data_IF_619403714740
#
_entry.id   IF_619403714740
#
_cell.length_a   1.000
_cell.length_b   1.000
_cell.length_c   1.000
_cell.angle_alpha   90.00
_cell.angle_beta   90.00
_cell.angle_gamma   90.00
#
_symmetry.space_group_name_H-M   'P 1'
#
loop_
_entity.id
_entity.type
_entity.pdbx_description
1 polymer ?
#
# COMPACT_ATOMS: atom_id res chain seq x y z
N UNK A 1 -13.28 34.31 1.42
CA UNK A 1 -11.90 34.25 0.55
C UNK A 1 -12.20 32.73 -0.18
N UNK A 2 -11.82 33.14 -1.52
CA UNK A 2 -11.90 31.93 -2.05
C UNK A 2 -10.76 30.67 -2.11
N UNK A 3 -10.75 29.44 -1.87
CA UNK A 3 -9.89 29.03 -2.10
C UNK A 3 -8.67 28.25 -3.98
N UNK A 4 -8.91 29.53 -3.77
CA UNK A 4 -7.69 29.55 -5.16
C UNK A 4 -6.34 30.67 -5.10
N UNK A 5 -5.68 30.15 -5.89
CA UNK A 5 -4.27 30.85 -5.40
C UNK A 5 -4.58 32.27 -5.76
N UNK A 6 -5.11 32.83 -6.98
CA UNK A 6 -5.65 34.64 -7.14
C UNK A 6 -6.12 34.86 -5.68
N UNK A 7 -7.39 34.16 -5.37
CA UNK A 7 -7.36 35.00 -3.84
C UNK A 7 -6.85 34.73 -2.77
N UNK A 8 -5.50 33.80 -2.37
CA UNK A 8 -4.71 33.97 -1.90
C UNK A 8 -3.95 35.19 -2.10
N UNK A 9 -3.30 35.05 -3.53
CA UNK A 9 -2.55 36.47 -3.67
C UNK A 9 -3.05 37.30 -3.87
N UNK A 10 -4.11 37.59 -3.62
CA UNK A 10 -5.25 39.00 -3.54
C UNK A 10 -5.10 39.33 -2.62
N UNK A 11 -5.41 38.74 -1.40
CA UNK A 11 -5.40 38.74 -0.05
C UNK A 11 -3.78 39.28 0.72
N UNK A 12 -2.95 38.68 0.15
CA UNK A 12 -1.57 39.06 0.54
C UNK A 12 -1.62 40.30 0.06
N UNK A 13 -1.29 40.72 -0.97
CA UNK A 13 -1.07 41.35 -1.74
C UNK A 13 -1.78 42.56 -1.30
N UNK A 14 -3.31 42.76 -0.65
CA UNK A 14 -4.23 44.11 0.05
C UNK A 14 -3.43 44.52 1.35
N UNK A 15 -2.64 43.24 2.17
CA UNK A 15 -2.27 43.38 3.42
C UNK A 15 -0.88 44.23 3.18
N UNK A 16 0.27 43.39 2.19
CA UNK A 16 1.22 44.33 2.39
C UNK A 16 1.44 45.93 1.78
N UNK A 17 0.14 45.78 0.75
CA UNK A 17 -0.03 47.05 0.56
C UNK A 17 -0.46 48.56 1.27
N UNK A 18 -1.56 47.56 2.47
CA UNK A 18 -1.49 48.20 3.97
C UNK A 18 -0.08 48.60 4.34
N UNK A 19 0.49 47.51 4.94
CA UNK A 19 1.42 47.86 5.84
C UNK A 19 2.49 48.60 5.10
N UNK A 20 3.13 48.47 3.69
CA UNK A 20 4.00 49.23 2.82
C UNK A 20 3.24 50.90 2.53
N UNK A 21 2.43 51.03 2.41
CA UNK A 21 1.85 52.47 2.33
C UNK A 21 1.94 53.08 4.10
N UNK A 22 1.29 52.49 5.21
CA UNK A 22 2.28 53.05 6.92
C UNK A 22 3.12 53.34 6.89
N UNK A 23 3.84 52.14 6.02
CA UNK A 23 5.68 52.64 6.83
C UNK A 23 5.89 53.67 6.27
N UNK A 24 5.71 53.78 4.65
CA UNK A 24 5.86 55.14 3.83
C UNK A 24 5.45 56.06 4.95
N UNK A 25 4.26 56.14 5.10
CA UNK A 25 3.51 57.38 5.73
C UNK A 25 4.54 57.40 7.37
N UNK A 26 4.79 56.57 8.17
CA UNK A 26 6.07 57.00 9.30
C UNK A 26 6.75 57.43 9.12
N UNK A 27 7.64 57.36 7.78
CA UNK A 27 9.04 58.06 7.49
C UNK A 27 8.62 58.66 6.81
N UNK A 28 7.43 59.45 5.98
CA UNK A 28 7.83 61.00 5.21
C UNK A 28 6.81 61.78 6.05
N UNK A 29 6.29 61.61 7.46
CA UNK A 29 5.65 62.38 7.96
C UNK A 29 6.02 62.36 9.18
N UNK A 30 5.71 63.71 9.92
CA UNK A 30 5.95 63.88 11.41
C UNK A 30 5.07 63.71 12.30
N UNK A 31 5.03 62.47 12.82
CA UNK A 31 4.10 62.57 14.52
C UNK A 31 2.70 62.21 13.84
N UNK A 32 2.61 61.88 12.72
CA UNK A 32 0.85 61.59 12.25
C UNK A 32 1.05 59.58 12.40
N UNK A 33 1.95 59.24 12.75
CA UNK A 33 1.91 57.45 13.00
C UNK A 33 3.37 57.40 13.83
N UNK A 34 3.37 56.76 14.46
CA UNK A 34 4.12 56.09 15.53
C UNK A 34 4.46 54.65 15.36
N UNK A 35 5.54 54.23 15.55
CA UNK A 35 6.38 52.80 15.36
C UNK A 35 5.45 51.81 16.11
N UNK A 36 5.06 52.32 17.31
CA UNK A 36 4.40 51.52 18.35
C UNK A 36 3.47 51.01 17.89
N UNK A 37 2.32 52.55 17.20
CA UNK A 37 1.27 51.90 16.61
C UNK A 37 1.24 51.31 15.50
N UNK A 38 2.29 51.02 14.77
CA UNK A 38 2.27 50.78 13.42
C UNK A 38 2.61 48.67 13.73
N UNK A 39 3.74 49.09 15.22
CA UNK A 39 3.76 47.02 15.82
C UNK A 39 2.77 47.03 15.98
N UNK A 40 1.80 47.39 17.28
CA UNK A 40 0.59 46.98 17.65
C UNK A 40 -0.47 46.30 16.26
N UNK A 41 -0.83 47.40 15.57
CA UNK A 41 -1.42 47.16 14.17
C UNK A 41 -0.96 45.65 13.46
N UNK A 42 0.25 45.71 13.61
CA UNK A 42 0.93 44.37 12.66
C UNK A 42 0.31 43.61 13.48
N UNK A 43 0.99 43.54 15.35
CA UNK A 43 0.46 42.26 15.92
C UNK A 43 -1.05 41.74 15.43
N UNK A 44 -1.90 42.29 15.45
CA UNK A 44 -2.88 42.24 15.42
C UNK A 44 -3.56 41.74 14.13
N UNK A 45 -3.22 42.08 13.28
CA UNK A 45 -3.19 41.56 11.73
C UNK A 45 -2.60 40.22 11.55
N UNK A 46 -1.03 39.96 12.10
CA UNK A 46 -0.55 38.74 12.11
C UNK A 46 -1.18 37.88 12.53
N UNK A 47 -1.80 37.90 13.96
CA UNK A 47 -2.87 37.11 14.24
C UNK A 47 -4.06 36.77 13.66
N UNK A 48 -4.45 37.94 13.40
CA UNK A 48 -5.75 37.22 12.08
C UNK A 48 -5.76 37.06 10.65
N UNK A 49 -4.38 36.90 10.47
CA UNK A 49 -3.71 36.59 9.32
C UNK A 49 -3.29 34.80 9.16
N UNK A 50 -2.82 34.57 10.55
CA UNK A 50 -2.13 33.30 11.01
C UNK A 50 -3.70 32.63 11.33
N UNK A 51 -4.59 33.05 12.03
CA UNK A 51 -6.00 32.61 12.11
C UNK A 51 -6.24 31.80 10.52
N UNK A 52 -6.66 32.88 9.98
CA UNK A 52 -7.62 32.64 8.88
C UNK A 52 -6.54 31.67 7.78
N UNK A 53 -5.57 31.28 7.64
CA UNK A 53 -4.60 30.83 6.74
C UNK A 53 -4.31 29.06 7.85
N UNK A 54 -5.18 28.94 8.86
CA UNK A 54 -4.89 27.88 9.43
C UNK A 54 -6.22 27.28 9.13
N UNK A 55 -7.30 28.17 8.94
CA UNK A 55 -8.59 27.63 8.76
C UNK A 55 -8.46 27.05 7.49
N UNK A 56 -8.11 27.70 6.95
CA UNK A 56 -8.10 27.62 5.19
C UNK A 56 -7.25 26.17 4.72
N UNK A 57 -5.98 26.26 5.13
CA UNK A 57 -5.22 25.32 4.87
C UNK A 57 -5.33 24.10 5.37
N UNK A 58 -6.33 23.98 6.52
CA UNK A 58 -6.57 22.69 7.38
C UNK A 58 -8.05 22.10 6.49
N UNK A 59 -8.70 23.04 5.34
CA UNK A 59 -10.28 22.44 5.13
C UNK A 59 -9.39 22.29 3.46
N UNK A 60 -8.13 22.40 3.17
CA UNK A 60 -7.41 22.56 1.69
C UNK A 60 -7.26 20.90 1.60
N UNK A 61 -7.74 19.89 0.46
CA UNK A 61 -7.61 19.18 -0.12
C UNK A 61 -7.25 18.52 -1.02
N UNK A 62 -6.49 19.22 -1.31
CA UNK A 62 -5.05 19.39 -2.89
C UNK A 62 -4.26 20.07 -2.55
N UNK A 63 -3.11 18.84 -2.47
CA UNK A 63 -1.13 19.19 -2.27
C UNK A 63 -0.93 20.12 -3.20
N UNK A 64 -1.34 20.06 -4.36
CA UNK A 64 -0.44 21.57 -5.34
C UNK A 64 -1.02 22.97 -4.91
N UNK A 65 -2.39 23.27 -4.21
CA UNK A 65 -3.18 24.34 -3.55
C UNK A 65 -2.55 24.88 -2.85
N UNK A 66 -1.75 23.47 -1.46
CA UNK A 66 -0.63 24.02 -0.42
C UNK A 66 -0.06 24.03 -0.28
N UNK A 67 0.94 23.68 -1.21
CA UNK A 67 2.39 24.13 -2.30
C UNK A 67 2.64 25.36 -2.62
N UNK A 68 1.45 25.63 -3.12
CA UNK A 68 1.28 27.19 -3.59
C UNK A 68 0.94 28.50 -2.26
N UNK A 69 -0.04 27.73 -1.59
CA UNK A 69 0.42 28.75 -0.39
C UNK A 69 1.11 28.72 0.16
N UNK A 70 2.52 27.68 0.66
CA UNK A 70 3.30 27.91 1.19
C UNK A 70 4.55 29.27 -0.10
N UNK A 71 4.52 28.75 -0.63
CA UNK A 71 4.66 29.58 -1.83
C UNK A 71 4.81 31.30 -1.71
N UNK A 72 3.06 31.92 -1.33
CA UNK A 72 3.16 33.28 -0.99
C UNK A 72 2.98 33.34 0.47
N UNK A 73 3.21 32.13 1.48
CA UNK A 73 3.53 32.96 2.88
C UNK A 73 5.36 33.17 2.65
N UNK A 74 5.89 32.49 1.95
CA UNK A 74 7.40 32.80 1.61
C UNK A 74 7.38 34.16 1.35
N UNK A 75 7.16 34.61 0.04
CA UNK A 75 7.25 36.14 -0.46
C UNK A 75 6.76 36.81 0.53
N UNK A 76 5.49 36.51 0.90
CA UNK A 76 4.68 37.47 1.90
C UNK A 76 5.28 38.04 3.10
N UNK A 77 6.62 37.00 3.84
CA UNK A 77 6.96 37.35 4.72
C UNK A 77 8.46 37.70 4.53
N UNK A 78 8.60 37.24 3.33
CA UNK A 78 10.16 38.12 3.34
C UNK A 78 9.95 39.56 2.61
N UNK A 79 9.05 39.65 1.88
CA UNK A 79 8.80 40.97 1.56
C UNK A 79 8.80 42.10 2.81
N UNK A 80 7.76 41.76 4.20
CA UNK A 80 7.32 42.20 5.31
C UNK A 80 8.89 41.96 5.91
N UNK A 81 9.45 41.15 6.09
CA UNK A 81 10.78 41.28 6.46
C UNK A 81 11.07 42.64 6.31
N UNK A 82 11.72 42.51 4.84
CA UNK A 82 12.30 43.76 4.58
C UNK A 82 11.79 45.38 4.72
N UNK A 83 10.79 45.10 4.87
CA UNK A 83 10.18 46.06 5.80
C UNK A 83 10.29 46.34 7.03
N UNK A 84 11.35 45.50 7.71
CA UNK A 84 11.87 45.72 9.62
C UNK A 84 10.19 44.92 10.14
N UNK A 85 9.37 44.38 9.75
CA UNK A 85 8.40 43.42 10.26
C UNK A 85 8.43 42.27 10.86
N UNK A 86 8.47 41.72 12.26
CA UNK A 86 8.43 40.72 12.40
C UNK A 86 7.86 39.38 12.10
N UNK A 87 8.32 38.35 11.37
CA UNK A 87 7.37 37.30 10.62
C UNK A 87 7.65 36.50 11.31
N UNK A 88 8.52 35.95 12.19
CA UNK A 88 8.35 34.75 13.02
C UNK A 88 8.09 33.97 13.68
N UNK A 89 6.23 34.16 13.55
CA UNK A 89 5.15 33.22 13.54
C UNK A 89 4.54 32.92 12.41
N UNK A 90 5.02 33.68 11.02
CA UNK A 90 4.35 32.75 9.60
C UNK A 90 5.57 31.70 9.56
N UNK A 91 6.95 31.41 9.74
CA UNK A 91 7.74 30.39 9.71
C UNK A 91 7.12 29.31 10.89
N UNK A 92 6.89 29.37 11.86
CA UNK A 92 5.86 28.71 12.55
C UNK A 92 4.76 27.89 12.03
N UNK A 93 3.88 28.75 11.06
CA UNK A 93 2.70 28.35 10.53
C UNK A 93 3.03 27.37 9.13
N UNK A 94 4.62 28.11 8.68
CA UNK A 94 4.52 26.78 7.44
C UNK A 94 5.19 25.70 8.04
N UNK A 95 5.63 25.28 9.03
CA UNK A 95 5.69 23.87 9.71
C UNK A 95 4.51 22.75 9.31
N UNK A 96 3.44 23.67 10.04
CA UNK A 96 2.00 23.21 10.04
C UNK A 96 0.97 22.97 8.54
N UNK A 97 1.38 24.22 8.12
CA UNK A 97 1.31 23.80 6.35
C UNK A 97 1.77 22.33 6.21
N UNK A 98 3.29 22.52 6.30
CA UNK A 98 3.99 20.91 5.91
C UNK A 98 3.10 20.05 6.39
N UNK A 99 3.34 20.00 7.43
CA UNK A 99 2.39 18.50 7.88
C UNK A 99 0.69 18.48 7.60
N UNK A 100 0.10 19.30 6.95
CA UNK A 100 -1.29 19.43 6.55
C UNK A 100 -0.71 18.89 5.16
N UNK A 101 -0.06 19.75 4.64
CA UNK A 101 0.35 19.47 3.07
C UNK A 101 0.68 17.65 2.91
N UNK A 102 1.75 17.37 3.88
CA UNK A 102 1.95 15.23 4.01
C UNK A 102 0.66 14.61 4.13
N UNK A 103 -0.27 15.33 4.94
CA UNK A 103 -1.46 14.73 5.12
C UNK A 103 -2.46 14.57 3.55
N UNK A 104 -2.42 15.63 3.31
CA UNK A 104 -2.68 16.04 1.81
C UNK A 104 -2.86 14.71 0.89
N UNK A 105 -1.24 15.02 0.80
CA UNK A 105 -0.84 13.94 -0.09
C UNK A 105 -0.78 12.50 0.02
N UNK A 106 -0.48 11.97 1.24
CA UNK A 106 -1.08 10.64 1.85
C UNK A 106 -2.54 9.93 1.22
N UNK A 107 -3.50 11.41 1.93
CA UNK A 107 -4.68 10.68 1.10
C UNK A 107 -4.75 10.94 -0.48
N UNK A 108 -4.22 11.44 -1.51
CA UNK A 108 -4.57 11.84 -2.58
C UNK A 108 -3.70 10.54 -3.07
N UNK A 109 -2.82 9.84 -2.50
CA UNK A 109 -1.91 8.57 -2.93
C UNK A 109 -3.10 7.01 -2.29
N UNK A 110 -3.36 7.39 -1.40
CA UNK A 110 -4.27 6.77 -0.81
C UNK A 110 -5.89 6.09 -1.72
N UNK A 111 -6.10 7.43 -2.33
CA UNK A 111 -7.02 6.91 -3.59
C UNK A 111 -6.35 6.23 -4.62
N UNK A 112 -5.29 6.85 -5.43
CA UNK A 112 -4.29 6.34 -6.12
C UNK A 112 -4.32 4.88 -6.45
N UNK A 113 -4.07 4.44 -4.60
CA UNK A 113 -3.51 2.84 -4.39
C UNK A 113 -5.02 2.38 -4.95
N UNK A 114 -6.18 2.45 -4.14
CA UNK A 114 -7.19 1.61 -4.02
C UNK A 114 -7.96 2.10 -5.52
N UNK A 115 -7.32 2.99 -6.54
CA UNK A 115 -8.19 3.28 -7.59
C UNK A 115 -7.27 2.10 -8.62
N UNK A 116 -5.60 1.90 -8.47
CA UNK A 116 -5.06 1.08 -9.19
C UNK A 116 -5.58 -0.24 -8.77
N UNK A 117 -5.91 -0.66 -7.27
CA UNK A 117 -6.17 -2.14 -7.03
C UNK A 117 -7.85 -2.55 -7.11
N UNK A 118 -8.81 -1.46 -7.85
CA UNK A 118 -9.85 -1.33 -8.34
C UNK A 118 -10.17 -1.46 -10.07
N UNK A 119 -8.84 -1.54 -10.69
CA UNK A 119 -8.75 -1.47 -11.63
C UNK A 119 -7.97 -2.69 -12.34
N UNK A 120 -7.02 -3.29 -11.61
CA UNK A 120 -6.38 -4.46 -11.54
C UNK A 120 -7.11 -5.39 -11.87
N UNK A 121 -6.96 -6.52 -13.15
CA UNK A 121 -7.64 -7.95 -13.12
C UNK A 121 -6.92 -8.80 -12.52
N UNK A 122 -5.87 -8.65 -12.23
CA UNK A 122 -4.62 -9.87 -11.48
C UNK A 122 -4.27 -10.58 -12.32
N UNK A 123 -4.14 -10.19 -13.45
CA UNK A 123 -3.53 -11.28 -14.38
C UNK A 123 -2.25 -11.07 -15.16
N UNK A 124 -1.08 -11.64 -15.00
CA UNK A 124 -0.54 -11.33 -15.81
C UNK A 124 0.25 -10.64 -16.67
N UNK A 125 0.99 -9.78 -16.87
CA UNK A 125 1.03 -8.81 -18.29
C UNK A 125 1.18 -9.34 -19.40
N UNK A 126 0.66 -9.60 -20.20
CA UNK A 126 0.92 -10.01 -21.89
C UNK A 126 1.94 -9.52 -22.60
N UNK A 127 3.39 -9.46 -23.17
CA UNK A 127 4.13 -8.96 -23.61
C UNK A 127 4.34 -10.09 -24.94
N UNK A 128 3.81 -9.36 -26.35
CA UNK A 128 4.32 -10.27 -27.42
C UNK A 128 5.23 -9.59 -28.32
N UNK A 129 5.90 -8.83 -27.86
CA UNK A 129 7.54 -8.60 -28.39
C UNK A 129 8.27 -7.62 -27.23
N UNK A 130 9.79 -7.88 -27.71
CA UNK A 130 10.24 -6.60 -27.34
C UNK A 130 10.23 -5.29 -26.70
N UNK A 131 9.70 -5.18 -27.99
CA UNK A 131 9.51 -3.17 -27.21
C UNK A 131 8.73 -2.99 -26.51
N UNK A 132 7.17 -3.92 -25.99
CA UNK A 132 6.71 -4.45 -25.04
C UNK A 132 7.21 -4.47 -24.39
N UNK A 133 8.33 -5.43 -23.72
CA UNK A 133 8.84 -5.86 -23.01
C UNK A 133 9.58 -4.57 -22.03
N UNK A 134 10.44 -4.47 -23.33
CA UNK A 134 11.65 -2.96 -23.20
C UNK A 134 10.44 -1.56 -22.29
N UNK A 135 9.22 -1.66 -22.65
CA UNK A 135 8.41 -0.38 -22.13
C UNK A 135 7.84 -0.77 -21.01
N UNK A 136 7.55 -2.03 -20.55
CA UNK A 136 7.18 -2.11 -19.25
C UNK A 136 8.11 -2.13 -18.09
N UNK A 137 9.45 -3.23 -18.09
CA UNK A 137 10.72 -2.89 -17.63
C UNK A 137 11.23 -1.04 -17.37
N UNK A 138 11.16 -0.42 -18.69
CA UNK A 138 11.24 0.62 -18.06
C UNK A 138 10.92 1.21 -17.06
N UNK A 139 9.55 1.02 -16.59
CA UNK A 139 8.66 1.70 -15.89
C UNK A 139 8.88 1.07 -14.45
N UNK A 140 9.16 0.15 -14.16
CA UNK A 140 9.82 -0.77 -13.22
C UNK A 140 10.89 -1.24 -13.17
N UNK A 141 11.97 -1.60 -12.29
CA UNK A 141 13.16 -1.78 -12.30
C UNK A 141 13.28 -3.29 -11.70
N UNK A 142 12.93 -3.70 -12.62
CA UNK A 142 12.74 -5.42 -13.00
C UNK A 142 13.97 -6.24 -13.58
N UNK A 143 14.26 -7.59 -12.61
CA UNK A 143 15.94 -7.62 -13.20
C UNK A 143 15.49 -9.19 -13.55
N UNK A 144 15.67 -9.84 -14.99
CA UNK A 144 15.17 -11.02 -15.18
C UNK A 144 16.62 -11.49 -15.51
N UNK A 145 17.21 -12.91 -14.79
CA UNK A 145 18.55 -13.28 -14.20
C UNK A 145 18.92 -14.21 -15.64
N UNK A 146 18.30 -14.44 -16.57
CA UNK A 146 18.15 -14.89 -17.95
C UNK A 146 18.65 -13.76 -18.92
N UNK A 147 18.51 -12.21 -18.67
CA UNK A 147 18.47 -11.45 -19.88
C UNK A 147 19.71 -10.57 -19.36
N UNK A 148 20.55 -11.26 -18.22
CA UNK A 148 21.97 -10.30 -17.93
C UNK A 148 22.88 -10.02 -19.15
N UNK A 149 22.68 -8.99 -19.72
CA UNK A 149 23.98 -8.56 -20.80
C UNK A 149 23.98 -7.15 -20.50
N UNK A 150 23.20 -6.39 -20.84
CA UNK A 150 22.98 -4.95 -21.21
C UNK A 150 21.90 -4.03 -21.02
N UNK A 151 21.74 -3.75 -19.57
CA UNK A 151 21.15 -2.52 -19.20
C UNK A 151 21.85 -1.98 -17.61
N UNK A 152 22.82 -1.54 -18.03
CA UNK A 152 23.37 -0.18 -17.32
C UNK A 152 22.19 1.04 -17.32
N UNK A 153 21.49 1.14 -16.81
CA UNK A 153 20.69 2.38 -17.02
C UNK A 153 21.24 3.42 -17.40
N UNK A 154 21.22 3.89 -18.88
CA UNK A 154 22.27 5.20 -19.10
C UNK A 154 21.36 6.14 -19.68
N UNK A 155 20.14 6.20 -18.72
CA UNK A 155 18.96 7.53 -18.45
C UNK A 155 19.05 7.88 -17.44
N UNK A 156 19.23 8.85 -17.04
CA UNK A 156 19.19 9.88 -15.99
C UNK A 156 19.88 10.91 -16.48
N UNK A 157 20.14 11.60 -17.57
CA UNK A 157 19.65 12.56 -18.31
C UNK A 157 19.32 14.18 -16.74
N UNK A 158 19.97 14.56 -16.07
CA UNK A 158 21.00 16.24 -16.04
C UNK A 158 19.59 17.42 -16.17
N UNK A 159 19.04 16.65 -15.20
CA UNK A 159 17.43 18.14 -15.02
C UNK A 159 17.19 17.97 -13.96
N UNK A 160 18.75 18.65 -12.71
CA UNK A 160 18.31 19.45 -11.38
C UNK A 160 19.22 19.74 -11.24
N UNK A 161 19.08 21.92 -11.15
CA UNK A 161 20.11 22.55 -10.70
C UNK A 161 20.37 22.62 -9.10
N UNK A 162 21.69 22.19 -9.23
CA UNK A 162 22.22 22.97 -7.70
C UNK A 162 21.64 21.53 -6.98
N UNK A 163 22.36 21.02 -5.91
CA UNK A 163 22.60 20.86 -4.98
C UNK A 163 21.63 20.87 -3.59
N UNK A 164 20.66 20.40 -3.34
CA UNK A 164 20.20 20.21 -1.85
C UNK A 164 21.09 19.41 -0.72
N UNK A 165 22.37 19.77 -0.76
CA UNK A 165 22.98 19.48 0.47
C UNK A 165 22.29 19.81 1.55
N UNK A 166 21.42 18.83 2.28
CA UNK A 166 21.26 18.85 3.74
C UNK A 166 20.64 17.93 4.47
N UNK A 167 21.23 17.13 5.02
CA UNK A 167 20.56 15.98 5.97
C UNK A 167 19.34 15.65 6.50
N UNK A 168 18.62 16.99 6.75
CA UNK A 168 17.05 17.53 7.26
C UNK A 168 16.26 17.20 5.99
N UNK A 169 17.00 17.31 4.59
CA UNK A 169 15.39 17.04 3.40
C UNK A 169 15.92 15.42 2.95
N UNK A 170 16.84 14.67 3.17
CA UNK A 170 17.38 13.35 3.40
C UNK A 170 16.31 12.51 4.59
N UNK A 171 16.27 13.25 5.39
CA UNK A 171 15.83 12.51 6.97
C UNK A 171 13.78 12.77 6.24
N UNK A 172 13.09 13.92 6.07
CA UNK A 172 12.17 14.38 5.71
C UNK A 172 11.80 13.40 4.48
N UNK A 173 12.65 13.06 3.15
CA UNK A 173 12.18 12.02 2.18
C UNK A 173 12.18 10.97 2.69
N UNK A 174 13.02 9.93 3.59
CA UNK A 174 12.77 9.33 3.70
C UNK A 174 11.59 8.56 5.09
N UNK A 175 11.03 9.46 5.85
CA UNK A 175 10.06 10.04 6.82
C UNK A 175 9.30 9.59 5.83
N UNK A 176 8.84 10.60 4.78
CA UNK A 176 7.45 10.87 3.88
C UNK A 176 7.41 9.13 3.22
N UNK A 177 7.73 9.04 2.39
CA UNK A 177 8.02 7.96 1.72
C UNK A 177 7.73 6.50 3.55
N UNK A 178 8.63 6.16 4.11
CA UNK A 178 8.17 5.40 5.04
C UNK A 178 6.82 5.62 5.70
N UNK A 179 6.30 7.19 6.00
CA UNK A 179 4.69 7.31 6.11
C UNK A 179 3.70 6.79 4.93
N UNK A 180 4.36 7.17 3.86
CA UNK A 180 3.55 6.33 2.23
C UNK A 180 3.15 4.87 2.52
N UNK A 181 4.35 4.24 2.97
CA UNK A 181 4.46 2.71 2.72
C UNK A 181 3.72 2.41 3.65
N UNK A 182 4.57 2.31 5.24
CA UNK A 182 3.67 1.33 6.13
C UNK A 182 2.49 1.56 6.70
N UNK A 183 1.61 3.32 6.45
CA UNK A 183 0.29 3.64 6.19
C UNK A 183 -0.52 3.52 5.96
N UNK A 184 -0.24 4.32 4.54
CA UNK A 184 -1.03 4.55 3.63
C UNK A 184 -1.06 3.31 2.71
N UNK A 185 -0.03 2.54 1.80
CA UNK A 185 -0.07 1.60 1.11
C UNK A 185 -0.69 0.06 2.07
N UNK A 186 0.19 -0.36 3.31
CA UNK A 186 -0.14 -1.38 4.00
C UNK A 186 -2.05 -1.05 4.38
N UNK A 187 -2.51 0.07 4.96
CA UNK A 187 -3.79 0.02 4.71
C UNK A 187 -4.65 -0.49 3.59
N UNK A 188 -4.51 0.03 2.25
CA UNK A 188 -5.02 -0.05 1.32
C UNK A 188 -4.83 -1.45 1.20
N UNK A 189 -3.70 -2.18 1.14
CA UNK A 189 -3.10 -3.99 0.65
C UNK A 189 -4.32 -4.76 1.83
N UNK A 190 -4.06 -4.42 2.93
CA UNK A 190 -4.94 -4.90 4.40
C UNK A 190 -6.23 -5.16 3.68
N UNK A 191 -7.22 -3.79 3.40
CA UNK A 191 -8.17 -3.49 2.69
C UNK A 191 -8.64 -4.89 1.20
N UNK A 192 -7.50 -4.50 0.54
CA UNK A 192 -7.82 -5.16 -0.63
C UNK A 192 -7.98 -6.87 -0.03
N UNK A 193 -6.97 -7.09 0.69
CA UNK A 193 -6.97 -8.73 1.02
C UNK A 193 -8.04 -9.31 2.20
N UNK A 194 -8.71 -8.12 2.49
CA UNK A 194 -10.19 -8.74 3.53
C UNK A 194 -10.96 -8.27 2.75
N UNK A 195 -10.93 -7.83 1.42
CA UNK A 195 -12.37 -7.95 0.34
C UNK A 195 -13.14 -9.11 0.41
N UNK A 196 -14.24 -9.18 0.94
CA UNK A 196 -15.44 -10.14 1.30
C UNK A 196 -14.83 -11.02 -0.16
N UNK A 197 -15.08 -11.01 -1.34
CA UNK A 197 -15.21 -11.44 -2.81
C UNK A 197 -14.15 -11.42 -3.40
N UNK A 198 -12.65 -11.22 -2.51
CA UNK A 198 -11.37 -11.92 -3.23
C UNK A 198 -11.37 -12.96 -3.33
N UNK A 199 -10.56 -13.88 -4.52
CA UNK A 199 -10.21 -15.03 -5.19
C UNK A 199 -9.33 -15.65 -4.66
N UNK A 200 -9.04 -16.72 -4.76
CA UNK A 200 -7.75 -17.29 -4.55
C UNK A 200 -6.36 -16.89 -5.42
N UNK A 201 -7.10 -16.68 -6.74
CA UNK A 201 -5.83 -16.60 -7.85
C UNK A 201 -5.45 -15.23 -7.47
N UNK A 202 -6.52 -14.23 -7.15
CA UNK A 202 -6.11 -12.47 -6.65
C UNK A 202 -4.91 -12.80 -5.50
N UNK A 203 -5.66 -13.31 -4.51
CA UNK A 203 -4.42 -14.06 -3.51
C UNK A 203 -2.71 -13.61 -3.58
N UNK A 204 -3.30 -15.27 -4.57
CA UNK A 204 -1.26 -15.30 -4.85
C UNK A 204 -1.35 -14.42 -5.36
N UNK A 205 -1.48 -13.74 -6.67
CA UNK A 205 -1.25 -12.18 -7.46
C UNK A 205 -0.57 -11.29 -6.20
N UNK A 206 -1.23 -11.09 -5.48
CA UNK A 206 -0.90 -10.38 -4.75
C UNK A 206 0.32 -10.36 -3.63
N UNK A 207 0.68 -12.05 -3.34
CA UNK A 207 1.75 -12.05 -2.53
C UNK A 207 3.07 -11.96 -3.67
N UNK A 208 2.50 -12.57 -5.03
CA UNK A 208 3.93 -12.09 -6.38
C UNK A 208 4.46 -10.35 -6.54
N UNK A 209 3.18 -9.59 -6.66
CA UNK A 209 3.22 -8.13 -6.68
C UNK A 209 4.04 -7.55 -5.55
N UNK A 210 3.86 -8.03 -4.13
CA UNK A 210 4.33 -7.18 -2.89
C UNK A 210 5.66 -8.16 -2.64
N UNK A 211 5.98 -9.23 -3.56
CA UNK A 211 7.36 -9.61 -3.13
C UNK A 211 8.44 -8.96 -4.77
N UNK A 212 7.89 -8.68 -6.12
CA UNK A 212 8.37 -7.62 -6.41
C UNK A 212 8.58 -6.31 -5.73
N UNK A 213 7.48 -5.63 -5.00
CA UNK A 213 7.61 -4.31 -4.65
C UNK A 213 8.58 -4.48 -3.33
N UNK A 214 8.96 -5.39 -2.79
CA UNK A 214 9.78 -5.76 -1.76
C UNK A 214 11.30 -5.42 -2.45
N UNK A 215 11.18 -6.17 -3.50
CA UNK A 215 12.35 -5.91 -4.83
C UNK A 215 12.91 -4.65 -5.18
N UNK A 216 11.67 -3.92 -5.27
CA UNK A 216 11.60 -2.66 -5.81
C UNK A 216 12.15 -1.62 -4.79
N UNK A 217 12.05 -1.55 -3.22
CA UNK A 217 12.30 -0.77 -2.82
C UNK A 217 13.66 -0.56 -2.64
N UNK A 218 14.72 -1.59 -2.67
CA UNK A 218 16.24 -0.75 -2.93
C UNK A 218 16.53 0.01 -3.67
N UNK A 219 15.95 0.00 -4.97
CA UNK A 219 16.02 0.94 -6.30
C UNK A 219 15.67 2.56 -5.60
N UNK A 220 14.12 2.49 -4.53
CA UNK A 220 13.70 3.50 -4.31
C UNK A 220 14.60 4.27 -2.98
N UNK A 221 15.86 2.89 -2.59
CA UNK A 221 17.06 3.85 -1.25
C UNK A 221 17.54 4.42 -1.90
N UNK A 222 18.01 3.53 -3.47
CA UNK A 222 19.33 3.88 -4.15
C UNK A 222 19.12 5.50 -4.54
N UNK A 223 17.77 5.03 -5.32
CA UNK A 223 17.11 6.80 -5.64
C UNK A 223 17.27 7.77 -4.82
N UNK A 224 16.88 7.85 -3.66
CA UNK A 224 16.35 8.53 -2.25
C UNK A 224 18.30 9.21 -1.98
N UNK A 225 18.95 8.41 -2.12
CA UNK A 225 20.24 8.46 -1.49
C UNK A 225 21.55 9.04 -2.66
N UNK A 226 20.81 8.76 -3.95
CA UNK A 226 21.22 9.33 -5.08
C UNK A 226 20.85 10.67 -5.49
N UNK A 227 19.59 11.61 -4.81
CA UNK A 227 19.14 12.35 -5.14
C UNK A 227 19.33 13.62 -3.99
N UNK A 228 19.98 12.80 -2.61
CA UNK A 228 20.11 13.73 -1.47
C UNK A 228 21.58 14.30 -1.28
N UNK A 229 22.59 12.80 -2.31
CA UNK A 229 23.66 13.20 -2.05
C UNK A 229 24.69 12.55 -0.52
N UNK A 230 23.52 12.34 0.03
CA UNK A 230 24.35 11.93 1.75
C UNK A 230 25.39 10.50 1.59
N UNK A 231 26.34 10.69 1.86
CA UNK A 231 27.20 9.60 1.95
C UNK A 231 26.45 8.17 2.73
N UNK A 232 26.90 6.89 1.81
CA UNK A 232 26.64 5.55 2.29
C UNK A 232 26.91 5.54 3.68
N UNK A 233 27.90 6.26 4.23
CA UNK A 233 28.58 6.07 5.77
C UNK A 233 27.44 6.38 6.80
N UNK A 234 26.78 7.26 6.55
CA UNK A 234 25.44 8.08 7.48
C UNK A 234 24.30 7.04 6.94
N UNK A 235 24.11 6.01 6.06
CA UNK A 235 22.88 4.94 6.03
C UNK A 235 22.50 4.55 7.24
N UNK A 236 23.49 4.17 7.81
CA UNK A 236 22.73 2.71 9.00
C UNK A 236 21.61 3.17 10.08
N UNK A 237 21.28 4.86 10.04
CA UNK A 237 20.36 5.41 10.47
C UNK A 237 18.51 4.91 10.22
N UNK A 238 18.17 5.00 9.02
CA UNK A 238 16.99 4.91 8.40
C UNK A 238 16.76 4.08 6.76
N UNK A 239 17.08 2.85 7.04
CA UNK A 239 16.21 2.21 5.83
C UNK A 239 15.08 2.05 5.84
N UNK A 240 14.30 1.52 4.67
CA UNK A 240 13.10 2.01 4.22
C UNK A 240 12.46 0.87 4.80
N UNK A 241 11.33 1.15 5.95
CA UNK A 241 10.56 0.12 6.46
C UNK A 241 9.47 -0.58 5.57
N UNK A 242 9.74 -0.70 4.09
CA UNK A 242 9.04 -0.95 3.11
C UNK A 242 8.62 -2.38 2.79
N UNK A 243 9.99 -2.59 3.28
CA UNK A 243 10.23 -4.43 3.52
C UNK A 243 9.86 -4.98 4.92
N UNK A 244 9.11 -4.59 6.24
CA UNK A 244 7.91 -4.73 7.00
C UNK A 244 6.60 -5.19 6.70
N UNK A 245 6.28 -4.13 5.83
CA UNK A 245 4.99 -3.61 5.37
C UNK A 245 4.69 -4.72 4.46
N UNK A 246 5.17 -4.80 3.59
CA UNK A 246 5.02 -5.93 2.25
C UNK A 246 5.16 -7.96 3.01
N UNK A 247 6.09 -7.81 3.54
CA UNK A 247 6.18 -8.81 4.61
C UNK A 247 4.96 -9.04 5.38
N UNK A 248 4.30 -8.21 5.91
CA UNK A 248 3.02 -8.12 6.82
C UNK A 248 1.88 -8.82 5.67
N UNK A 249 2.16 -7.88 4.24
CA UNK A 249 0.57 -8.18 4.12
C UNK A 249 0.95 -9.27 3.26
N UNK A 250 1.93 -9.78 2.97
CA UNK A 250 2.50 -11.03 1.92
C UNK A 250 1.64 -12.69 3.05
N UNK A 251 2.00 -12.07 4.85
CA UNK A 251 1.57 -13.40 5.77
C UNK A 251 -0.26 -12.90 5.85
N UNK A 252 -0.70 -11.76 5.49
CA UNK A 252 -2.15 -11.76 5.73
C UNK A 252 -2.72 -12.22 4.50
N UNK A 253 -1.74 -12.39 3.55
CA UNK A 253 -2.60 -12.54 1.87
C UNK A 253 -2.57 -14.30 2.36
N UNK A 254 -1.30 -14.63 2.86
CA UNK A 254 -1.46 -16.50 3.29
C UNK A 254 -2.35 -16.81 3.78
N UNK A 255 -2.73 -15.80 5.45
CA UNK A 255 -3.28 -16.16 6.14
C UNK A 255 -4.98 -16.58 5.51
N UNK A 256 -5.32 -15.83 4.23
CA UNK A 256 -6.75 -15.87 3.58
C UNK A 256 -6.70 -16.41 2.61
N UNK A 257 -5.73 -17.10 2.33
CA UNK A 257 -5.39 -18.24 1.13
C UNK A 257 -6.00 -19.45 2.09
N UNK A 258 -5.24 -19.59 2.96
CA UNK A 258 -5.76 -20.94 4.06
C UNK A 258 -6.89 -20.75 4.86
N UNK A 259 -7.95 -19.92 4.99
CA UNK A 259 -9.33 -19.17 5.22
C UNK A 259 -9.85 -19.78 4.26
N UNK A 260 -9.79 -19.25 3.17
CA UNK A 260 -10.60 -19.46 2.17
C UNK A 260 -10.42 -21.20 1.66
N UNK A 261 -9.76 -21.26 1.62
CA UNK A 261 -9.13 -23.11 0.84
C UNK A 261 -10.20 -23.81 2.22
N UNK A 262 -10.01 -23.15 3.27
CA UNK A 262 -10.99 -24.15 4.59
C UNK A 262 -12.64 -23.89 4.36
N UNK A 263 -12.62 -22.56 3.68
CA UNK A 263 -14.13 -22.24 3.87
C UNK A 263 -15.09 -23.02 2.33
N UNK A 264 -13.93 -23.30 1.26
CA UNK A 264 -13.98 -23.93 0.35
C UNK A 264 -14.74 -26.00 0.46
N UNK A 265 -13.44 -26.48 1.57
CA UNK A 265 -14.03 -27.08 1.42
C UNK A 265 -14.82 -27.66 2.53
N UNK A 266 -15.18 -26.48 3.33
CA UNK A 266 -16.77 -26.85 4.05
C UNK A 266 -17.75 -26.75 3.01
N UNK A 267 -17.75 -25.85 2.47
CA UNK A 267 -18.79 -25.91 1.78
C UNK A 267 -19.23 -27.09 0.44
N UNK A 268 -18.34 -28.03 -0.19
CA UNK A 268 -18.28 -29.16 -0.58
C UNK A 268 -18.48 -30.32 0.39
N UNK A 269 -18.29 -30.38 1.80
CA UNK A 269 -18.22 -30.97 2.74
C UNK A 269 -19.84 -30.84 3.72
N UNK A 270 -20.79 -29.78 3.25
CA UNK A 270 -21.66 -29.48 3.53
C UNK A 270 -23.11 -30.33 2.08
N UNK A 271 -22.30 -30.90 1.19
CA UNK A 271 -23.28 -31.46 0.47
C UNK A 271 -23.26 -32.49 0.80
N UNK A 272 -22.23 -33.38 1.56
CA UNK A 272 -22.37 -34.97 1.59
C UNK A 272 -23.35 -35.60 2.25
N UNK A 273 -24.22 -36.45 1.27
CA UNK A 273 -25.57 -37.16 2.48
C UNK A 273 -25.20 -38.57 2.45
N UNK A 274 -24.60 -38.60 3.46
CA UNK A 274 -24.01 -40.24 3.92
C UNK A 274 -25.46 -40.95 4.17
N UNK A 275 -26.04 -42.10 3.90
CA UNK A 275 -27.42 -42.90 4.05
C UNK A 275 -26.29 -44.07 5.03
N UNK A 276 -26.10 -43.90 6.40
CA UNK A 276 -25.49 -44.18 7.30
C UNK A 276 -26.12 -46.01 7.43
N UNK A 277 -27.65 -46.27 6.97
CA UNK A 277 -28.30 -47.34 7.07
C UNK A 277 -27.93 -47.91 5.75
N UNK A 278 -27.31 -47.64 5.02
CA UNK A 278 -26.96 -48.65 3.68
C UNK A 278 -26.77 -50.53 3.61
N UNK A 279 -26.63 -50.87 3.25
CA UNK A 279 -26.82 -52.44 3.37
C UNK A 279 -25.31 -52.50 2.61
N UNK A 280 -25.05 -51.92 1.14
CA UNK A 280 -24.24 -52.27 1.04
C UNK A 280 -23.05 -50.39 0.50
N UNK A 281 -22.57 -50.55 -0.02
CA UNK A 281 -21.92 -49.26 -0.21
C UNK A 281 -21.68 -49.11 -2.39
N UNK A 282 -22.05 -47.92 -2.94
CA UNK A 282 -22.60 -47.81 -4.07
C UNK A 282 -21.00 -47.83 -4.86
N UNK A 283 -20.28 -48.35 -4.42
CA UNK A 283 -18.81 -49.09 -5.20
C UNK A 283 -18.14 -47.83 -5.79
N UNK A 284 -18.53 -46.71 -5.51
CA UNK A 284 -17.94 -45.56 -6.16
C UNK A 284 -17.61 -44.20 -4.86
N UNK A 285 -16.30 -43.39 -5.05
CA UNK A 285 -16.38 -42.48 -4.60
C UNK A 285 -17.96 -41.83 -4.81
N UNK A 286 -17.96 -40.68 -3.58
CA UNK A 286 -19.02 -39.30 -3.37
C UNK A 286 -19.03 -38.86 -4.18
N UNK A 287 -19.71 -38.42 -4.68
CA UNK A 287 -20.22 -37.16 -5.95
C UNK A 287 -19.27 -35.76 -5.75
N UNK A 288 -19.24 -35.26 -4.50
CA UNK A 288 -19.61 -33.85 -3.79
C UNK A 288 -17.49 -34.37 -3.18
N UNK A 289 -16.90 -35.74 -3.31
CA UNK A 289 -15.78 -35.45 -2.58
C UNK A 289 -15.00 -35.64 -4.04
N UNK A 290 -15.37 -36.04 -4.95
CA UNK A 290 -14.71 -36.09 -6.21
C UNK A 290 -14.75 -34.33 -6.69
N UNK A 291 -15.71 -33.78 -6.64
CA UNK A 291 -15.71 -32.36 -7.18
C UNK A 291 -14.68 -31.75 -5.89
N UNK A 292 -14.49 -31.91 -4.88
CA UNK A 292 -13.63 -31.46 -4.18
C UNK A 292 -12.43 -31.55 -4.07
N UNK A 293 -12.37 -33.00 -5.19
CA UNK A 293 -10.66 -33.82 -4.98
C UNK A 293 -10.49 -32.31 -6.32
N UNK A 294 -11.10 -32.44 -7.38
CA UNK A 294 -11.10 -31.44 -8.65
C UNK A 294 -10.88 -30.14 -7.95
N UNK A 295 -11.84 -29.50 -7.33
CA UNK A 295 -10.84 -28.39 -7.35
C UNK A 295 -9.64 -28.12 -6.42
N UNK A 296 -9.69 -29.06 -5.80
CA UNK A 296 -8.04 -28.57 -5.10
C UNK A 296 -6.82 -28.95 -5.89
N UNK A 297 -7.12 -30.13 -6.36
CA UNK A 297 -6.09 -30.13 -7.96
C UNK A 297 -6.22 -28.71 -8.64
N UNK A 298 -7.20 -27.92 -9.05
CA UNK A 298 -7.02 -27.42 -9.70
C UNK A 298 -6.59 -26.18 -9.69
N UNK A 299 -6.33 -25.80 -8.11
CA UNK A 299 -6.19 -24.75 -6.98
C UNK A 299 -4.81 -25.29 -7.05
N UNK A 300 -4.04 -26.07 -6.67
CA UNK A 300 -3.15 -26.59 -6.53
C UNK A 300 -2.11 -25.89 -7.52
N UNK A 301 -2.91 -26.07 -9.00
CA UNK A 301 -1.81 -25.33 -10.54
C UNK A 301 -1.36 -23.93 -9.92
N UNK A 302 -2.74 -23.24 -9.47
CA UNK A 302 -2.39 -21.85 -9.16
C UNK A 302 -1.39 -21.44 -8.02
N UNK A 303 -1.15 -22.47 -6.83
CA UNK A 303 0.02 -22.77 -6.17
C UNK A 303 1.25 -22.88 -6.46
N UNK A 304 1.72 -23.21 -7.69
CA UNK A 304 2.99 -23.56 -7.90
C UNK A 304 3.77 -21.96 -8.02
N UNK A 305 2.91 -20.94 -8.15
CA UNK A 305 3.90 -19.59 -8.25
C UNK A 305 3.85 -18.76 -7.07
N UNK A 306 3.34 -19.46 -6.07
CA UNK A 306 3.24 -19.05 -4.42
C UNK A 306 5.13 -19.84 -3.78
N UNK A 307 5.57 -19.61 -2.79
CA UNK A 307 7.19 -19.74 -2.42
C UNK A 307 7.21 -21.09 -1.83
N UNK A 308 7.26 -22.26 -2.05
CA UNK A 308 7.23 -23.63 -1.60
C UNK A 308 6.73 -23.69 -0.38
N UNK A 309 7.43 -22.72 0.78
CA UNK A 309 6.80 -23.33 1.92
C UNK A 309 5.10 -22.92 2.23
N UNK A 310 4.95 -21.89 1.68
CA UNK A 310 3.39 -21.10 1.50
C UNK A 310 2.63 -22.10 0.89
N UNK A 311 2.71 -22.54 -0.55
CA UNK A 311 2.47 -23.53 -1.64
C UNK A 311 1.87 -25.44 -0.39
N UNK A 312 3.11 -25.96 0.38
CA UNK A 312 3.05 -26.72 1.36
C UNK A 312 2.02 -26.23 2.67
N UNK A 313 2.28 -25.16 3.30
CA UNK A 313 1.50 -25.06 4.33
C UNK A 313 -0.15 -24.96 4.26
N UNK A 314 -0.67 -24.43 3.05
CA UNK A 314 -1.54 -24.22 2.41
C UNK A 314 -2.32 -25.87 1.80
N UNK A 315 -1.62 -26.65 1.56
CA UNK A 315 -2.18 -27.60 1.30
C UNK A 315 -1.79 -28.73 2.35
N UNK A 316 -1.31 -28.25 3.28
CA UNK A 316 -0.95 -28.95 5.00
C UNK A 316 -2.64 -28.97 5.73
N UNK A 317 -2.50 -27.42 5.41
CA UNK A 317 -3.74 -26.69 6.10
C UNK A 317 -5.00 -27.54 5.36
N UNK A 318 -5.17 -27.46 4.21
CA UNK A 318 -6.37 -27.99 3.63
C UNK A 318 -6.68 -29.51 3.80
N UNK A 319 -5.51 -30.53 3.81
CA UNK A 319 -5.20 -32.08 4.06
C UNK A 319 -5.71 -31.82 5.70
N UNK A 320 -5.32 -30.78 6.60
CA UNK A 320 -5.45 -31.82 7.93
C UNK A 320 -7.23 -30.97 8.23
N UNK A 321 -7.97 -29.89 7.98
CA UNK A 321 -9.02 -29.66 7.64
C UNK A 321 -10.06 -30.56 7.16
N UNK A 322 -9.26 -30.99 5.91
CA UNK A 322 -10.67 -32.24 5.15
C UNK A 322 -10.31 -33.47 5.70
N UNK A 323 -9.38 -34.15 6.68
CA UNK A 323 -9.43 -35.27 7.44
C UNK A 323 -9.89 -35.21 8.98
N UNK A 324 -9.98 -33.31 9.21
CA UNK A 324 -11.08 -33.47 10.73
C UNK A 324 -12.51 -33.56 10.31
N UNK A 325 -12.89 -32.75 9.36
CA UNK A 325 -14.07 -32.49 9.16
C UNK A 325 -14.63 -33.91 8.74
N UNK A 326 -14.00 -34.97 7.92
CA UNK A 326 -14.36 -36.48 7.51
C UNK A 326 -14.63 -37.23 9.15
N UNK A 327 -13.57 -36.88 9.95
CA UNK A 327 -13.55 -37.25 11.33
C UNK A 327 -14.67 -37.06 12.06
N UNK A 328 -15.00 -35.43 11.68
CA UNK A 328 -16.40 -35.18 12.91
C UNK A 328 -17.48 -35.66 11.69
N UNK A 329 -18.12 -35.95 10.67
CA UNK A 329 -18.74 -36.81 10.51
C UNK A 329 -18.83 -38.17 10.86
N UNK A 330 -18.14 -38.89 11.11
CA UNK A 330 -18.22 -40.51 12.18
C UNK A 330 -18.48 -40.21 13.21
N UNK A 331 -18.00 -38.63 14.12
CA UNK A 331 -18.02 -38.46 15.26
C UNK A 331 -19.45 -37.95 15.57
N UNK A 332 -19.89 -37.32 14.82
CA UNK A 332 -21.80 -36.52 14.89
C UNK A 332 -22.27 -37.53 16.04
N UNK A 333 -22.70 -36.94 17.28
CA UNK A 333 -23.61 -37.12 18.56
C UNK A 333 -24.99 -37.14 17.92
N UNK A 334 -25.71 -36.81 16.20
CA UNK A 334 -26.72 -37.57 15.49
C UNK A 334 -26.69 -38.81 15.11
N UNK A 335 -25.46 -39.31 14.80
CA UNK A 335 -25.51 -40.55 14.38
C UNK A 335 -25.48 -41.79 15.17
N UNK A 336 -26.49 -42.09 15.68
CA UNK A 336 -27.25 -43.05 16.55
C UNK A 336 -26.29 -44.86 16.10
N UNK A 337 -26.45 -44.90 14.85
CA UNK A 337 -25.81 -46.35 14.07
C UNK A 337 -25.45 -45.97 12.79
N UNK A 338 -24.39 -46.82 12.34
CA UNK A 338 -23.68 -46.91 11.43
C UNK A 338 -23.09 -48.70 10.93
N UNK A 339 -23.99 -48.72 9.55
CA UNK A 339 -23.34 -50.09 8.90
C UNK A 339 -22.85 -50.46 8.24
N UNK A 340 -22.68 -51.61 8.22
CA UNK A 340 -21.16 -51.78 7.04
C UNK A 340 -20.94 -51.25 5.81
N UNK A 341 -22.23 -51.46 5.51
CA UNK A 341 -22.43 -50.46 3.97
C UNK A 341 -21.45 -48.98 3.84
N UNK A 342 -22.17 -48.54 4.88
CA UNK A 342 -21.87 -47.52 4.94
C UNK A 342 -20.22 -47.06 5.39
N UNK A 343 -19.89 -47.79 5.74
CA UNK A 343 -18.16 -48.06 6.55
C UNK A 343 -17.82 -47.86 5.30
N UNK A 344 -18.03 -49.20 4.10
CA UNK A 344 -17.50 -49.43 3.20
C UNK A 344 -17.40 -47.84 2.17
N UNK A 345 -18.71 -46.93 2.10
CA UNK A 345 -18.65 -45.76 1.26
C UNK A 345 -17.85 -45.01 1.81
N UNK A 346 -17.55 -45.15 3.18
CA UNK A 346 -16.85 -43.86 3.77
C UNK A 346 -15.32 -44.08 3.36
N UNK A 347 -15.10 -45.61 3.31
CA UNK A 347 -13.58 -46.51 3.19
C UNK A 347 -13.52 -45.82 1.60
N UNK A 348 -14.18 -45.70 0.64
CA UNK A 348 -13.73 -46.10 -1.10
C UNK A 348 -13.41 -44.38 -0.84
N UNK A 349 -14.41 -43.52 0.12
CA UNK A 349 -14.22 -41.99 -0.17
C UNK A 349 -12.40 -41.01 0.72
N UNK A 350 -12.08 -42.02 1.78
CA UNK A 350 -10.84 -41.70 2.15
C UNK A 350 -9.99 -42.26 1.42
N UNK A 351 -9.98 -43.71 0.58
CA UNK A 351 -8.90 -44.02 -0.07
C UNK A 351 -8.94 -42.92 -1.50
N UNK A 352 -9.69 -42.46 -1.78
CA UNK A 352 -9.69 -41.82 -2.91
C UNK A 352 -9.15 -40.15 -2.62
N UNK A 353 -9.15 -40.12 -1.69
CA UNK A 353 -8.48 -38.71 -0.74
C UNK A 353 -7.19 -39.14 -0.63
N UNK A 354 -6.83 -40.14 0.12
CA UNK A 354 -5.04 -40.59 0.00
C UNK A 354 -4.79 -40.58 -1.67
N UNK A 355 -5.47 -41.42 -2.50
CA UNK A 355 -4.52 -41.44 -3.56
C UNK A 355 -4.31 -40.43 -4.29
N UNK A 356 -4.89 -39.37 -4.12
CA UNK A 356 -4.99 -38.19 -4.97
C UNK A 356 -4.02 -37.05 -4.22
N UNK A 357 -3.92 -37.07 -2.75
CA UNK A 357 -3.90 -35.66 -2.05
C UNK A 357 -2.05 -36.39 -1.62
N UNK A 358 -2.02 -37.42 -1.83
CA UNK A 358 -0.07 -38.15 -2.04
C UNK A 358 0.34 -37.81 -2.91
N UNK A 359 -0.55 -37.50 -4.22
CA UNK A 359 0.04 -36.93 -5.51
C UNK A 359 -0.04 -35.29 -5.84
N UNK A 360 -0.44 -34.68 -5.14
CA UNK A 360 -0.27 -33.15 -4.75
C UNK A 360 0.35 -32.82 -3.41
N UNK A 361 0.89 -33.49 -2.20
CA UNK A 361 1.80 -33.15 -1.63
C UNK A 361 3.40 -33.28 -2.27
N UNK A 362 3.16 -34.61 -3.07
CA UNK A 362 4.65 -35.00 -3.48
C UNK A 362 5.10 -34.31 -4.78
N UNK A 363 4.51 -33.48 -5.44
CA UNK A 363 4.62 -32.63 -6.39
C UNK A 363 5.17 -30.93 -5.92
N UNK A 364 4.38 -30.80 -4.45
CA UNK A 364 5.10 -29.36 -4.08
C UNK A 364 6.36 -30.12 -3.48
N UNK A 365 6.82 -31.09 -3.15
CA UNK A 365 8.20 -31.32 -2.56
C UNK A 365 9.30 -31.78 -3.86
N UNK A 366 9.07 -31.90 -5.48
CA UNK A 366 9.83 -32.62 -6.11
C UNK A 366 9.87 -31.57 -7.21
N UNK A 367 9.06 -30.42 -7.28
CA UNK A 367 9.25 -29.19 -8.06
C UNK A 367 9.52 -27.80 -7.47
N UNK A 368 10.52 -27.86 -6.62
CA UNK A 368 11.21 -26.98 -6.36
C UNK A 368 12.37 -27.70 -5.22
#
# INVERSE_FOLDING_TARGET
MHETVEGYRKYFNQIVGFFVVEDHILHATQGLVTRAFTDELWNMALSKIIAVLRTHSSYCSDPDLVLELKNLIVIFADTLQGYGFPVNRLFDLLFEVRDQYNETLLKKWALVFRDIFEQDNYSPIPVENEEEYKAVVSRFPFHDAEIEKYLYFQWLPHVYPQSFSSTEIDDMLRKSTNLLLTRTLSSCLQNLIKKPHIGLTELVQIIINTTHLEYACKYLEDFITNITNVSPETVHTTRLYGLSTFKDARHAAEGEIYTKLNQKIDEFIQLADYEWGMAESDGRASGYLMDLINFLRSTSQVFTHLPGKVAQTACMSACKHLATSLMQMLLDTELKQISMGAIQQFNLDVIQCEREYFCCYLLTLFFH
#
